data_IF_400486331226
#
_entry.id   IF_400486331226
#
_cell.length_a   1.000
_cell.length_b   1.000
_cell.length_c   1.000
_cell.angle_alpha   90.00
_cell.angle_beta   90.00
_cell.angle_gamma   90.00
#
_symmetry.space_group_name_H-M   'P 1'
#
loop_
_entity.id
_entity.type
_entity.pdbx_description
1 polymer ?
#
# COMPACT_ATOMS: atom_id res chain seq x y z
N UNK A 1 10.04 15.12 -2.82
CA UNK A 1 9.86 15.41 -0.88
C UNK A 1 9.21 14.99 -0.65
N UNK A 2 8.51 14.45 0.24
CA UNK A 2 7.41 13.73 0.84
C UNK A 2 6.71 14.87 1.76
N UNK A 3 4.91 14.44 1.14
CA UNK A 3 4.33 15.79 1.45
C UNK A 3 3.72 15.51 3.37
N UNK A 4 3.90 14.26 3.51
CA UNK A 4 3.62 14.10 5.25
C UNK A 4 4.22 15.29 5.92
N UNK A 5 5.46 15.56 5.87
CA UNK A 5 6.59 15.96 6.45
C UNK A 5 6.00 17.51 7.03
N UNK A 6 4.99 17.51 5.98
CA UNK A 6 4.29 19.32 6.27
C UNK A 6 3.24 19.35 7.29
N UNK A 7 2.52 17.96 7.22
CA UNK A 7 1.92 18.30 8.52
C UNK A 7 1.90 19.09 9.55
N UNK A 8 1.02 19.83 10.12
CA UNK A 8 1.32 20.15 11.49
C UNK A 8 0.01 19.41 12.12
N UNK A 9 0.34 18.72 13.44
CA UNK A 9 -0.40 18.07 14.53
C UNK A 9 0.24 18.43 15.78
N UNK A 10 -0.83 18.02 16.77
CA UNK A 10 -0.14 18.86 18.14
C UNK A 10 0.34 17.44 18.85
N UNK A 11 1.49 17.78 19.50
CA UNK A 11 2.47 16.95 19.59
C UNK A 11 3.78 15.92 18.61
N UNK A 12 4.22 15.09 19.10
CA UNK A 12 5.43 14.42 18.46
C UNK A 12 5.36 13.28 17.87
N UNK A 13 5.61 12.67 16.53
CA UNK A 13 5.00 11.61 16.07
C UNK A 13 5.44 10.74 17.02
N UNK A 14 6.45 10.49 17.46
CA UNK A 14 6.69 9.13 18.56
C UNK A 14 5.51 9.08 19.39
N UNK A 15 4.74 10.14 19.85
CA UNK A 15 3.65 10.11 21.49
C UNK A 15 2.48 10.07 20.86
N UNK A 16 2.42 10.32 19.19
CA UNK A 16 0.86 10.11 18.14
C UNK A 16 1.32 8.57 17.96
N UNK A 17 2.44 7.79 17.81
CA UNK A 17 2.51 6.83 17.55
C UNK A 17 2.36 5.82 18.50
N UNK A 18 3.05 6.21 20.00
CA UNK A 18 3.08 5.56 21.08
C UNK A 18 1.17 5.48 21.51
N UNK A 19 0.53 6.61 21.29
CA UNK A 19 -0.66 6.83 22.02
C UNK A 19 -1.84 5.56 21.07
N UNK A 20 -1.28 6.23 19.78
CA UNK A 20 -2.20 4.71 18.98
C UNK A 20 -2.09 3.38 19.42
N UNK A 21 -0.62 3.05 19.07
CA UNK A 21 -0.25 2.08 19.35
C UNK A 21 -1.28 1.23 20.87
N UNK A 22 -0.86 1.94 21.86
CA UNK A 22 -1.48 1.50 23.12
C UNK A 22 -3.05 1.63 23.16
N UNK A 23 -3.35 2.74 22.21
CA UNK A 23 -5.23 2.61 21.79
C UNK A 23 -5.41 0.89 21.22
N UNK A 24 -4.68 0.58 19.98
CA UNK A 24 -5.22 -0.52 18.94
C UNK A 24 -5.12 -2.07 20.57
N UNK A 25 -3.93 -1.60 21.50
CA UNK A 25 -3.57 -2.59 22.34
C UNK A 25 -4.87 -2.94 22.94
N UNK A 26 -5.25 -2.39 23.93
CA UNK A 26 -6.38 -1.46 24.86
C UNK A 26 -7.98 -2.45 23.72
N UNK A 27 -7.73 -1.70 22.89
CA UNK A 27 -9.18 -2.38 21.64
C UNK A 27 -9.48 -3.59 22.03
N UNK A 28 -8.14 -4.22 21.03
CA UNK A 28 -7.69 -5.69 20.72
C UNK A 28 -7.82 -6.50 21.95
N UNK A 29 -7.44 -6.17 23.06
CA UNK A 29 -7.86 -6.85 24.49
C UNK A 29 -9.44 -7.01 24.81
N UNK A 30 -10.46 -6.43 24.36
CA UNK A 30 -11.80 -6.73 24.57
C UNK A 30 -12.20 -7.25 23.32
N UNK A 31 -11.77 -7.84 22.18
CA UNK A 31 -12.35 -8.63 20.71
C UNK A 31 -11.75 -9.86 20.77
N UNK A 32 -12.88 -10.44 20.16
CA UNK A 32 -12.62 -11.93 19.41
C UNK A 32 -11.87 -11.68 18.72
N UNK A 33 -10.64 -11.80 18.65
CA UNK A 33 -9.47 -11.76 17.45
C UNK A 33 -9.53 -12.75 16.48
N UNK A 34 -10.24 -13.53 16.80
CA UNK A 34 -10.40 -14.82 15.72
C UNK A 34 -11.52 -14.58 14.78
N UNK A 35 -12.14 -13.99 15.11
CA UNK A 35 -12.99 -13.28 13.76
C UNK A 35 -13.03 -12.15 12.93
N UNK A 36 -11.47 -11.30 13.36
CA UNK A 36 -11.27 -10.13 12.97
C UNK A 36 -10.33 -10.16 12.21
N UNK A 37 -11.06 -9.09 11.09
CA UNK A 37 -9.87 -8.63 9.70
C UNK A 37 -9.59 -7.17 10.57
N UNK A 38 -8.25 -7.20 10.63
CA UNK A 38 -7.83 -5.37 10.70
C UNK A 38 -7.72 -4.97 9.28
N UNK A 39 -8.20 -3.86 9.41
CA UNK A 39 -8.05 -3.19 7.98
C UNK A 39 -6.73 -1.48 8.46
N UNK A 40 -5.82 -1.30 7.79
CA UNK A 40 -5.01 0.01 8.05
C UNK A 40 -4.28 0.37 7.15
N UNK A 41 -3.97 1.62 6.70
CA UNK A 41 -3.43 2.36 5.80
C UNK A 41 -2.15 2.12 5.62
N UNK A 42 -1.37 2.23 7.04
CA UNK A 42 0.42 1.77 7.33
C UNK A 42 1.07 0.53 7.02
N UNK A 43 1.98 0.20 6.75
CA UNK A 43 2.62 -0.65 6.83
C UNK A 43 2.66 -1.37 8.16
N UNK A 44 2.89 -2.41 8.45
CA UNK A 44 2.30 -2.89 9.40
C UNK A 44 3.86 -3.72 10.28
N UNK A 45 4.91 -4.34 9.19
CA UNK A 45 6.05 -4.74 9.31
C UNK A 45 7.04 -4.75 8.55
N UNK A 46 8.08 -4.75 8.84
CA UNK A 46 9.24 -3.93 8.24
C UNK A 46 10.16 -4.96 6.78
N UNK A 47 9.31 -6.03 6.45
CA UNK A 47 9.11 -6.84 5.56
C UNK A 47 8.88 -5.80 4.38
N UNK A 48 7.61 -5.07 4.55
CA UNK A 48 7.41 -4.32 3.25
C UNK A 48 7.62 -2.99 3.39
N UNK A 49 9.03 -2.59 4.13
CA UNK A 49 9.46 -1.28 3.33
C UNK A 49 10.65 -1.11 2.41
N UNK A 50 11.24 -0.64 2.43
CA UNK A 50 12.12 0.29 0.87
C UNK A 50 12.98 -0.12 1.82
N UNK A 51 14.19 -1.19 0.91
CA UNK A 51 15.64 -1.54 1.17
C UNK A 51 16.41 -0.83 0.75
N UNK A 52 16.18 0.25 -0.78
CA UNK A 52 17.04 0.41 -0.95
C UNK A 52 17.53 1.64 -0.29
N UNK A 53 18.72 2.06 -0.46
CA UNK A 53 19.29 2.81 0.49
C UNK A 53 18.75 4.42 0.78
N UNK A 54 18.86 4.78 -0.51
CA UNK A 54 18.17 6.04 -1.39
C UNK A 54 16.85 6.28 -0.47
N UNK A 55 16.38 5.76 -0.36
CA UNK A 55 14.87 5.35 -0.12
C UNK A 55 14.74 5.43 1.33
N UNK A 56 15.60 4.58 2.34
CA UNK A 56 14.78 3.62 3.41
C UNK A 56 14.74 5.20 4.46
N UNK A 57 15.12 6.19 4.30
CA UNK A 57 14.77 7.34 5.70
C UNK A 57 13.62 7.79 5.27
N UNK A 58 12.96 7.24 4.25
CA UNK A 58 11.11 7.26 3.96
C UNK A 58 10.64 6.13 4.66
N UNK A 59 11.24 5.20 5.05
CA UNK A 59 10.41 4.36 6.05
C UNK A 59 10.04 4.81 7.38
N UNK A 60 10.21 5.75 7.99
CA UNK A 60 9.54 6.70 9.16
C UNK A 60 8.37 7.26 8.95
N UNK A 61 7.91 6.93 7.64
CA UNK A 61 6.63 7.43 7.20
C UNK A 61 5.60 6.61 6.39
N UNK A 62 6.68 5.40 6.79
CA UNK A 62 5.49 4.08 5.94
C UNK A 62 4.25 3.54 7.07
N UNK A 63 4.96 3.31 8.19
CA UNK A 63 4.63 2.74 9.01
C UNK A 63 5.57 2.30 10.50
N UNK A 64 4.91 1.50 11.21
CA UNK A 64 5.70 0.94 12.31
C UNK A 64 5.69 -0.70 12.36
N UNK A 65 6.73 -1.30 12.87
CA UNK A 65 7.04 -2.69 13.43
C UNK A 65 6.14 -3.34 14.79
N UNK A 66 5.86 -2.00 15.39
CA UNK A 66 4.93 -2.02 16.62
C UNK A 66 4.10 -2.84 16.47
N UNK A 67 3.02 -1.93 15.01
CA UNK A 67 2.07 -2.90 15.00
C UNK A 67 1.84 -4.65 14.59
N UNK A 68 2.74 -5.34 14.15
CA UNK A 68 3.51 -6.31 13.90
C UNK A 68 2.95 -7.28 15.26
N UNK A 69 4.07 -6.62 16.71
CA UNK A 69 4.03 -6.89 17.28
C UNK A 69 2.65 -6.89 18.34
N UNK A 70 1.95 -6.24 18.47
CA UNK A 70 0.56 -6.15 18.63
C UNK A 70 0.22 -6.92 18.04
N UNK A 71 -0.35 -7.25 16.92
CA UNK A 71 -1.02 -8.37 15.96
C UNK A 71 -0.81 -9.75 16.41
N UNK A 72 0.43 -10.16 16.87
CA UNK A 72 1.06 -11.39 17.60
C UNK A 72 0.37 -11.52 18.70
N UNK A 73 0.61 -10.39 19.53
CA UNK A 73 0.40 -10.60 20.34
C UNK A 73 -0.97 -10.87 21.24
N UNK A 74 -2.09 -10.36 20.42
CA UNK A 74 -3.33 -10.48 19.68
C UNK A 74 -3.91 -11.52 19.53
N UNK A 75 -2.90 -12.43 18.73
CA UNK A 75 -3.33 -13.85 17.84
C UNK A 75 -4.42 -13.29 16.86
N UNK A 76 -4.21 -11.94 16.17
CA UNK A 76 -4.96 -11.38 15.06
C UNK A 76 -4.31 -12.39 13.72
N UNK A 77 -5.39 -12.24 12.49
CA UNK A 77 -5.39 -13.75 11.68
C UNK A 77 -4.82 -12.96 10.27
N UNK A 78 -5.98 -11.88 10.07
CA UNK A 78 -5.83 -11.18 8.84
C UNK A 78 -5.81 -9.76 9.09
N UNK A 79 -4.28 -9.21 8.32
CA UNK A 79 -4.38 -7.76 8.03
C UNK A 79 -4.16 -7.56 6.55
N UNK A 80 -5.30 -6.38 6.44
CA UNK A 80 -4.90 -5.75 5.24
C UNK A 80 -4.34 -3.86 5.04
N UNK A 81 -3.49 -4.11 4.50
CA UNK A 81 -2.64 -2.65 4.15
C UNK A 81 -2.38 -1.73 3.06
N UNK A 82 -2.35 -0.63 3.09
CA UNK A 82 -2.11 -0.20 1.80
C UNK A 82 -0.35 0.88 1.99
N UNK A 83 -0.43 1.89 1.37
CA UNK A 83 0.36 3.05 1.73
C UNK A 83 1.83 2.88 0.90
N UNK A 84 2.21 1.85 0.59
CA UNK A 84 3.37 1.44 0.01
C UNK A 84 3.36 1.41 -1.34
N UNK A 85 2.27 1.97 -1.85
CA UNK A 85 1.86 1.73 -3.00
C UNK A 85 2.39 0.75 -4.21
N UNK A 86 2.52 -0.55 -3.66
CA UNK A 86 3.49 -1.50 -4.22
C UNK A 86 2.42 -2.99 -3.39
N UNK A 87 2.10 -3.34 -4.78
CA UNK A 87 1.35 -4.94 -4.47
C UNK A 87 2.56 -6.03 -3.76
N UNK A 88 2.38 -6.42 -2.62
CA UNK A 88 2.86 -7.69 -1.96
C UNK A 88 2.00 -9.06 -2.04
N UNK A 89 0.98 -8.88 -2.32
CA UNK A 89 -0.05 -10.35 -2.84
C UNK A 89 -0.11 -11.00 -1.14
N UNK A 90 -0.55 -11.81 -0.88
CA UNK A 90 -0.79 -12.46 0.49
C UNK A 90 0.52 -13.04 1.08
N UNK A 91 0.78 -12.77 2.19
CA UNK A 91 2.16 -13.12 3.14
C UNK A 91 2.16 -13.28 4.69
N UNK A 92 2.42 -14.60 4.93
CA UNK A 92 1.88 -14.46 6.48
C UNK A 92 3.55 -14.75 7.28
N UNK A 93 3.58 -14.14 8.33
CA UNK A 93 4.61 -13.75 9.25
C UNK A 93 3.83 -13.87 10.89
N UNK A 94 4.81 -14.76 11.76
CA UNK A 94 4.18 -15.44 13.01
C UNK A 94 3.00 -15.18 12.90
N UNK A 95 2.52 -16.00 11.95
CA UNK A 95 1.12 -16.30 12.16
C UNK A 95 -0.24 -15.42 11.56
N UNK A 96 0.66 -14.09 11.64
CA UNK A 96 -0.24 -12.74 11.17
C UNK A 96 -0.33 -12.91 9.13
N UNK A 97 -1.59 -13.28 8.73
CA UNK A 97 -1.62 -12.82 7.25
C UNK A 97 -1.87 -11.58 6.94
N UNK A 98 -0.87 -11.45 6.28
CA UNK A 98 -1.13 -10.12 5.22
C UNK A 98 -1.52 -9.54 4.09
N UNK A 99 -2.38 -9.00 4.04
CA UNK A 99 -2.78 -8.41 2.38
C UNK A 99 -2.34 -7.17 2.20
N UNK A 100 -1.78 -7.13 1.12
CA UNK A 100 -1.37 -5.43 0.31
C UNK A 100 -1.56 -5.90 -0.85
N UNK A 101 -2.70 -5.01 -1.53
CA UNK A 101 -2.80 -4.65 -2.76
C UNK A 101 -3.68 -3.64 -3.41
N UNK A 102 -2.70 -2.59 -3.03
CA UNK A 102 -2.84 -1.39 -2.94
C UNK A 102 -3.09 -0.52 -4.39
N UNK A 103 -4.14 -0.08 -4.40
CA UNK A 103 -4.89 0.33 -6.11
C UNK A 103 -3.47 1.50 -6.73
N UNK A 104 -2.78 1.97 -5.56
CA UNK A 104 -2.04 3.42 -5.99
C UNK A 104 -2.53 4.65 -6.18
N UNK A 105 -1.73 5.31 -7.26
CA UNK A 105 -2.30 6.34 -8.29
C UNK A 105 -2.54 5.76 -9.50
N UNK A 106 -3.37 6.30 -10.30
CA UNK A 106 -3.11 6.06 -11.96
C UNK A 106 -2.05 5.79 -13.21
N UNK A 107 -0.84 7.02 -12.92
CA UNK A 107 0.34 6.00 -12.83
C UNK A 107 0.99 5.10 -12.70
N UNK A 108 0.35 4.42 -11.59
CA UNK A 108 1.16 3.35 -10.92
C UNK A 108 0.28 1.73 -11.24
N UNK A 109 -0.75 2.38 -12.05
CA UNK A 109 -1.57 0.95 -12.92
C UNK A 109 -1.64 0.35 -13.32
N UNK A 110 -1.06 -1.49 -12.92
CA UNK A 110 -0.82 -2.43 -13.96
C UNK A 110 -1.36 -1.97 -15.33
N UNK A 111 -2.34 -1.69 -15.90
CA UNK A 111 -3.04 -1.60 -17.18
C UNK A 111 -2.48 -0.13 -17.77
N UNK A 112 -2.14 0.81 -17.08
CA UNK A 112 -0.81 1.91 -17.98
C UNK A 112 0.09 1.05 -18.11
N UNK A 113 0.63 0.69 -17.37
CA UNK A 113 2.33 0.09 -17.58
C UNK A 113 2.70 -0.67 -19.05
N UNK A 114 1.57 -1.46 -19.13
CA UNK A 114 1.03 -2.76 -19.71
C UNK A 114 1.19 -1.79 -21.29
N UNK A 115 -0.33 -0.85 -20.98
CA UNK A 115 -0.30 -0.37 -22.37
C UNK A 115 0.61 0.75 -22.82
N UNK A 116 1.09 0.93 -22.22
CA UNK A 116 2.74 1.95 -22.89
C UNK A 116 4.33 0.58 -23.04
N UNK A 117 3.90 -0.35 -22.49
CA UNK A 117 5.05 -1.66 -22.31
C UNK A 117 4.71 -2.01 -24.15
N UNK A 118 3.38 -2.26 -24.45
CA UNK A 118 2.38 -2.66 -25.39
C UNK A 118 2.64 -1.55 -26.96
N UNK A 119 2.83 -0.40 -26.25
CA UNK A 119 2.73 0.90 -27.42
C UNK A 119 4.57 1.13 -27.07
N UNK A 120 5.28 0.71 -28.04
CA UNK A 120 7.35 1.37 -27.60
C UNK A 120 7.18 2.76 -28.27
N UNK A 121 6.43 2.63 -29.42
CA UNK A 121 6.33 3.83 -29.93
C UNK A 121 6.12 5.53 -29.30
N UNK A 122 5.01 5.31 -28.43
CA UNK A 122 4.69 6.29 -27.45
C UNK A 122 5.49 6.71 -26.01
N UNK A 123 6.82 6.10 -26.16
CA UNK A 123 8.35 5.89 -25.60
C UNK A 123 9.43 6.08 -25.60
N UNK A 124 9.50 6.85 -27.15
CA UNK A 124 10.73 6.71 -27.80
C UNK A 124 12.02 6.55 -26.88
N UNK A 125 11.87 7.51 -25.97
CA UNK A 125 13.25 7.46 -24.62
C UNK A 125 13.33 6.19 -23.59
N UNK A 126 12.18 5.19 -24.10
CA UNK A 126 12.46 4.34 -23.02
C UNK A 126 12.39 4.51 -21.61
N UNK A 127 11.86 5.75 -21.20
CA UNK A 127 11.81 6.12 -19.75
C UNK A 127 11.22 5.66 -18.83
N UNK A 128 11.85 4.80 -17.59
CA UNK A 128 11.06 3.74 -16.72
C UNK A 128 10.07 4.52 -15.73
N UNK A 129 10.05 6.08 -15.69
CA UNK A 129 9.31 7.18 -15.18
C UNK A 129 8.01 7.02 -15.13
N UNK A 130 7.35 6.91 -14.58
CA UNK A 130 5.68 5.97 -14.37
C UNK A 130 5.14 7.41 -14.67
N UNK A 131 5.38 8.80 -13.74
CA UNK A 131 4.95 9.68 -14.03
C UNK A 131 4.92 10.27 -15.49
N UNK A 132 5.75 10.21 -16.32
CA UNK A 132 6.43 10.75 -17.47
C UNK A 132 5.68 9.49 -18.24
N UNK A 133 5.93 8.54 -17.76
CA UNK A 133 4.97 7.58 -18.95
C UNK A 133 3.73 7.31 -19.25
N UNK A 134 3.25 8.00 -17.92
CA UNK A 134 1.63 7.95 -17.74
C UNK A 134 0.77 9.56 -18.33
N UNK A 135 1.98 10.35 -18.38
CA UNK A 135 1.67 11.66 -19.41
C UNK A 135 1.41 11.48 -20.51
N UNK A 136 2.58 10.76 -21.06
CA UNK A 136 2.45 10.03 -22.55
C UNK A 136 1.17 10.16 -23.53
N UNK A 137 0.03 9.01 -22.60
CA UNK A 137 -0.62 8.29 -22.87
C UNK A 137 -1.92 8.97 -21.90
N UNK A 138 -1.97 9.71 -21.16
CA UNK A 138 -3.48 9.82 -20.55
C UNK A 138 -4.34 11.13 -20.80
N UNK A 139 -4.21 11.34 -22.16
CA UNK A 139 -4.69 11.93 -22.90
C UNK A 139 -5.68 11.20 -24.46
N UNK A 140 -4.62 10.98 -24.80
CA UNK A 140 -4.89 9.54 -25.78
C UNK A 140 -5.73 9.05 -26.10
N UNK A 141 -6.86 8.90 -27.09
CA UNK A 141 -8.10 8.03 -27.43
C UNK A 141 -8.10 6.41 -26.95
N UNK A 142 -6.93 6.25 -27.60
CA UNK A 142 -6.51 5.06 -27.58
C UNK A 142 -6.31 4.33 -26.05
N UNK A 143 -5.67 5.34 -25.67
CA UNK A 143 -5.53 4.93 -24.00
C UNK A 143 -6.54 4.72 -23.29
N UNK A 144 -7.59 5.73 -23.16
CA UNK A 144 -8.88 5.75 -22.57
C UNK A 144 -10.05 4.95 -23.28
N UNK A 145 -10.22 4.25 -24.04
CA UNK A 145 -10.58 3.25 -24.40
C UNK A 145 -10.05 2.05 -24.04
N UNK A 146 -8.72 1.88 -23.75
CA UNK A 146 -7.72 0.74 -23.50
C UNK A 146 -8.53 0.84 -21.61
N UNK A 147 -8.10 2.09 -21.11
CA UNK A 147 -8.48 2.18 -19.68
C UNK A 147 -10.06 1.76 -19.55
N UNK A 148 -10.87 2.54 -19.94
CA UNK A 148 -12.60 2.29 -19.90
C UNK A 148 -12.52 0.77 -19.84
N UNK A 149 -11.90 -0.35 -20.66
CA UNK A 149 -11.91 -2.17 -21.01
C UNK A 149 -11.64 -2.69 -20.27
N UNK A 150 -10.23 -2.51 -19.66
CA UNK A 150 -9.80 -2.95 -18.77
C UNK A 150 -9.53 -2.47 -16.86
N UNK A 151 -10.52 -1.25 -16.66
CA UNK A 151 -10.82 -0.79 -15.36
C UNK A 151 -11.19 -1.78 -14.30
N UNK A 152 -12.28 -2.44 -15.02
CA UNK A 152 -12.63 -3.98 -13.65
C UNK A 152 -11.41 -4.47 -12.98
N UNK A 153 -11.25 -5.17 -14.51
CA UNK A 153 -9.57 -6.17 -14.08
C UNK A 153 -8.85 -5.18 -13.22
N UNK A 154 -7.90 -3.91 -13.56
CA UNK A 154 -7.45 -3.23 -12.54
C UNK A 154 -7.87 -3.17 -10.79
N UNK A 155 -9.63 -2.80 -10.72
CA UNK A 155 -9.99 -2.97 -9.56
C UNK A 155 -10.13 -4.25 -9.22
N UNK A 156 -10.27 -5.21 -9.86
CA UNK A 156 -10.16 -6.43 -8.80
C UNK A 156 -9.02 -7.11 -8.64
N UNK A 157 -8.13 -7.00 -9.25
CA UNK A 157 -6.23 -6.85 -8.94
C UNK A 157 -5.71 -6.31 -7.56
N UNK A 158 -6.78 -5.60 -6.91
CA UNK A 158 -6.67 -5.19 -6.10
C UNK A 158 -7.64 -5.10 -4.86
N UNK A 159 -8.80 -5.89 -4.65
CA UNK A 159 -9.10 -6.44 -3.82
C UNK A 159 -8.89 -7.31 -3.24
N UNK A 160 -9.17 -7.74 -1.66
CA UNK A 160 -8.60 -8.99 -1.11
C UNK A 160 -10.49 -9.49 -0.60
N UNK A 161 -10.50 -10.60 -0.93
CA UNK A 161 -11.69 -10.92 -0.65
C UNK A 161 -11.51 -11.96 0.57
N UNK A 162 -12.51 -11.86 1.71
CA UNK A 162 -12.32 -12.84 2.71
C UNK A 162 -13.85 -13.56 2.51
N UNK A 163 -13.82 -14.65 2.52
CA UNK A 163 -14.83 -15.85 3.04
C UNK A 163 -15.62 -15.47 5.09
N UNK A 164 -16.79 -15.42 4.67
CA UNK A 164 -16.98 -15.04 5.94
C UNK A 164 -17.71 -16.14 6.63
#
# INVERSE_FOLDING_TARGET
>A
LWFDRRLKRLGNDPEICHNGLKRLDDILNDLDTSKLIVAMHFVPHNRFTMTHERFKPFNAFLGSEQFHKIFVKHSVKDVVFGHAHRSYGTVTIDGVTYHSRPLGYRREWDLTIDFVSNHPELNPTGTWNLSKRYNLVKKRPEFLDYEKKELANEFLSSMTLFDL
#
